data_IF_199077125498
#
_entry.id   IF_199077125498
#
_cell.length_a   1.000
_cell.length_b   1.000
_cell.length_c   1.000
_cell.angle_alpha   90.00
_cell.angle_beta   90.00
_cell.angle_gamma   90.00
#
_symmetry.space_group_name_H-M   'P 1'
#
loop_
_entity.id
_entity.type
_entity.pdbx_description
1 polymer ?
#
# COMPACT_ATOMS: atom_id res chain seq x y z
N UNK A 1 10.17 -8.58 -23.98
CA UNK A 1 9.42 -9.56 -23.19
C UNK A 1 8.64 -9.04 -22.00
N UNK A 2 7.09 -9.15 -22.31
CA UNK A 2 6.04 -8.88 -21.65
C UNK A 2 5.94 -9.14 -19.99
N UNK A 3 5.75 -8.62 -19.34
CA UNK A 3 5.84 -9.05 -17.99
C UNK A 3 4.61 -10.63 -17.79
N UNK A 4 5.30 -11.74 -17.54
CA UNK A 4 4.26 -12.65 -17.31
C UNK A 4 3.26 -12.89 -16.26
N UNK A 5 1.93 -13.14 -16.82
CA UNK A 5 1.12 -12.54 -15.97
C UNK A 5 0.76 -13.25 -14.95
N UNK A 6 1.56 -14.53 -14.60
CA UNK A 6 2.37 -14.71 -13.13
C UNK A 6 3.01 -13.84 -12.25
N UNK A 7 4.09 -13.13 -12.84
CA UNK A 7 4.50 -11.51 -12.02
C UNK A 7 3.22 -10.40 -11.62
N UNK A 8 2.10 -10.62 -12.21
CA UNK A 8 0.81 -9.66 -11.81
C UNK A 8 0.16 -10.22 -10.85
N UNK A 9 0.31 -11.64 -10.44
CA UNK A 9 -0.31 -12.45 -9.55
C UNK A 9 0.35 -13.01 -8.18
N UNK A 10 1.74 -12.30 -7.87
CA UNK A 10 2.36 -12.17 -7.16
C UNK A 10 1.72 -11.67 -5.31
N UNK A 11 0.72 -11.30 -5.39
CA UNK A 11 0.16 -10.63 -4.44
C UNK A 11 -1.02 -11.75 -4.44
N UNK A 12 -1.54 -12.01 -5.10
CA UNK A 12 -2.36 -13.23 -5.14
C UNK A 12 -2.83 -14.45 -3.90
N UNK A 13 -1.81 -14.75 -3.44
CA UNK A 13 -1.99 -15.64 -2.30
C UNK A 13 -2.23 -14.43 -1.06
N UNK A 14 -1.64 -13.62 -0.75
CA UNK A 14 -2.02 -12.65 0.25
C UNK A 14 -3.54 -12.24 0.63
N UNK A 15 -3.75 -12.42 -1.18
CA UNK A 15 -5.27 -11.34 -1.19
C UNK A 15 -5.97 -12.59 -0.84
N UNK A 16 -5.63 -13.71 -1.23
CA UNK A 16 -6.68 -15.27 -0.38
C UNK A 16 -6.99 -15.44 0.51
N UNK A 17 -5.76 -15.20 1.25
CA UNK A 17 -5.49 -15.51 2.54
C UNK A 17 -6.23 -14.46 3.58
N UNK A 18 -6.29 -12.77 3.39
CA UNK A 18 -6.83 -11.99 3.13
C UNK A 18 -8.74 -11.95 3.59
N UNK A 19 -8.83 -12.69 2.58
CA UNK A 19 -10.28 -12.82 2.05
C UNK A 19 -11.02 -14.33 3.09
N UNK A 20 -10.18 -15.21 3.03
CA UNK A 20 -10.61 -16.23 3.74
C UNK A 20 -10.42 -15.84 5.34
N UNK A 21 -9.72 -15.45 5.63
CA UNK A 21 -9.63 -14.47 7.18
C UNK A 21 -10.80 -14.02 7.33
N UNK A 22 -11.29 -12.93 6.67
CA UNK A 22 -12.40 -11.97 6.86
C UNK A 22 -13.96 -12.59 6.97
N UNK A 23 -14.04 -13.67 5.62
CA UNK A 23 -15.27 -14.83 5.90
C UNK A 23 -15.07 -15.49 7.09
N UNK A 24 -14.11 -15.93 7.22
CA UNK A 24 -14.06 -16.65 9.06
C UNK A 24 -14.60 -15.66 10.02
N UNK A 25 -13.56 -14.19 9.98
CA UNK A 25 -14.55 -13.15 11.24
C UNK A 25 -15.97 -13.26 10.89
N UNK A 26 -16.19 -12.93 9.55
CA UNK A 26 -17.81 -12.70 9.19
C UNK A 26 -18.99 -13.62 9.39
N UNK A 27 -18.40 -14.76 10.10
CA UNK A 27 -19.08 -16.04 10.15
C UNK A 27 -19.29 -16.36 11.67
N UNK A 28 -18.33 -15.84 12.37
CA UNK A 28 -18.01 -16.05 13.78
C UNK A 28 -18.67 -14.80 14.77
N UNK A 29 -18.20 -13.43 13.90
CA UNK A 29 -18.44 -12.26 14.62
C UNK A 29 -18.91 -11.56 13.70
N UNK A 30 -20.25 -11.47 12.90
CA UNK A 30 -20.67 -10.87 11.68
C UNK A 30 -20.37 -9.31 12.23
N UNK A 31 -20.64 -8.70 13.77
CA UNK A 31 -21.31 -7.35 14.44
C UNK A 31 -19.22 -6.45 13.80
N UNK A 32 -18.18 -6.85 13.75
CA UNK A 32 -17.06 -6.54 13.63
C UNK A 32 -16.44 -6.43 12.35
N UNK A 33 -17.36 -6.70 11.25
CA UNK A 33 -17.17 -6.91 9.65
C UNK A 33 -17.41 -5.10 9.44
N UNK A 34 -18.18 -4.32 10.18
CA UNK A 34 -17.88 -2.88 9.95
C UNK A 34 -16.88 -2.01 10.31
N UNK A 35 -16.39 -2.38 11.57
CA UNK A 35 -15.38 -1.93 11.88
C UNK A 35 -13.90 -2.64 11.62
N UNK A 36 -13.83 -3.91 10.62
CA UNK A 36 -13.27 -4.30 9.61
C UNK A 36 -13.38 -2.95 8.75
N UNK A 37 -14.13 -2.95 8.33
CA UNK A 37 -14.61 -2.11 6.88
C UNK A 37 -13.88 -0.78 7.53
N UNK A 38 -14.85 -0.10 8.28
CA UNK A 38 -13.73 1.37 8.62
C UNK A 38 -12.06 1.52 8.72
N UNK A 39 -11.91 0.24 9.21
CA UNK A 39 -10.50 0.22 9.64
C UNK A 39 -9.28 0.35 8.09
N UNK A 40 -10.19 -0.38 7.50
CA UNK A 40 -9.78 -0.46 5.79
C UNK A 40 -9.89 0.96 4.79
N UNK A 41 -10.91 1.08 5.17
CA UNK A 41 -11.17 2.81 4.48
C UNK A 41 -10.22 3.60 4.86
N UNK A 42 -9.65 3.63 6.30
CA UNK A 42 -8.66 4.63 6.87
C UNK A 42 -7.00 4.31 6.27
N UNK A 43 -6.99 3.29 6.29
CA UNK A 43 -6.02 2.28 5.89
C UNK A 43 -5.80 2.90 4.04
N UNK A 44 -7.04 2.78 3.32
CA UNK A 44 -6.94 2.74 1.66
C UNK A 44 -6.60 4.60 1.68
N UNK A 45 -7.20 5.34 2.65
CA UNK A 45 -6.99 6.86 2.10
C UNK A 45 -5.30 7.07 2.85
N UNK A 46 -5.33 6.58 3.74
CA UNK A 46 -3.40 6.91 4.17
C UNK A 46 -3.05 6.54 2.94
N UNK A 47 -3.09 5.22 2.34
CA UNK A 47 -2.23 4.99 1.01
C UNK A 47 -2.45 5.92 -0.35
N UNK A 48 -3.37 6.35 -0.39
CA UNK A 48 -3.63 7.24 -1.42
C UNK A 48 -3.09 8.60 -1.06
N UNK A 49 -3.12 8.99 0.23
CA UNK A 49 -2.54 10.20 0.15
C UNK A 49 -1.37 10.33 0.99
N UNK A 50 -0.62 9.42 1.09
CA UNK A 50 1.03 8.91 1.24
C UNK A 50 1.15 9.29 -0.39
N UNK A 51 0.79 8.26 -1.60
CA UNK A 51 1.11 8.08 -2.78
C UNK A 51 1.65 9.85 -3.32
N UNK A 52 0.51 10.47 -3.13
CA UNK A 52 0.06 12.29 -3.48
C UNK A 52 0.93 13.06 -2.77
N UNK A 53 1.33 12.90 -1.59
CA UNK A 53 1.88 13.42 -0.79
C UNK A 53 3.93 13.46 -1.35
N UNK A 54 4.03 12.73 -1.50
CA UNK A 54 5.30 11.98 -2.15
C UNK A 54 5.37 12.57 -3.62
N UNK A 55 3.81 12.67 -4.29
CA UNK A 55 4.29 13.12 -5.74
C UNK A 55 4.08 14.99 -5.98
N UNK A 56 3.61 15.22 -4.75
CA UNK A 56 3.43 16.97 -4.75
C UNK A 56 4.97 17.79 -3.68
N UNK A 57 5.54 17.26 -2.65
CA UNK A 57 6.20 17.48 -2.53
C UNK A 57 8.29 17.09 -3.46
N UNK A 58 7.58 15.76 -4.03
CA UNK A 58 8.81 15.54 -5.04
C UNK A 58 8.77 15.47 -6.40
N UNK A 59 8.20 16.09 -6.84
CA UNK A 59 7.52 16.21 -8.39
C UNK A 59 8.92 15.75 -9.56
N UNK A 60 9.95 16.32 -9.07
CA UNK A 60 11.77 16.22 -10.05
C UNK A 60 12.13 14.61 -10.09
N UNK A 61 11.93 13.87 -8.53
CA UNK A 61 12.48 13.09 -8.26
C UNK A 61 11.67 12.03 -8.31
N UNK A 62 10.92 11.30 -9.57
CA UNK A 62 9.63 10.21 -9.74
C UNK A 62 10.82 9.36 -10.10
N UNK A 63 10.88 8.14 -10.10
CA UNK A 63 11.24 6.56 -9.67
C UNK A 63 11.15 6.09 -11.28
N UNK A 64 10.01 6.64 -12.01
CA UNK A 64 10.24 6.30 -13.97
C UNK A 64 10.92 7.49 -14.15
N UNK A 65 11.17 8.48 -13.81
CA UNK A 65 12.18 9.50 -14.58
C UNK A 65 13.45 9.26 -14.07
N UNK A 66 13.94 8.13 -13.32
CA UNK A 66 15.13 8.43 -12.78
C UNK A 66 15.75 7.32 -13.67
N UNK A 67 15.25 6.48 -14.32
CA UNK A 67 15.76 4.91 -14.40
C UNK A 67 17.08 4.78 -15.21
N UNK A 68 17.60 6.02 -15.63
CA UNK A 68 19.24 5.85 -16.02
C UNK A 68 20.53 5.94 -14.76
N UNK A 69 19.65 6.34 -13.49
CA UNK A 69 20.51 6.47 -12.29
C UNK A 69 21.30 5.36 -11.74
N UNK A 70 22.07 4.77 -11.08
CA UNK A 70 22.86 3.86 -10.32
C UNK A 70 21.51 3.59 -9.76
N UNK A 71 21.72 2.10 -9.84
CA UNK A 71 20.56 1.43 -8.72
C UNK A 71 20.27 2.04 -7.26
N UNK A 72 21.65 1.88 -6.19
CA UNK A 72 21.73 2.83 -5.30
C UNK A 72 21.01 4.10 -4.38
N UNK A 73 21.15 4.63 -5.63
CA UNK A 73 20.12 6.32 -5.97
C UNK A 73 18.58 5.50 -5.88
N UNK A 74 18.35 4.75 -7.13
CA UNK A 74 16.80 4.23 -6.91
C UNK A 74 16.54 3.87 -5.80
N UNK A 75 17.29 3.20 -5.06
CA UNK A 75 16.57 2.32 -4.09
C UNK A 75 16.46 3.43 -2.29
N UNK A 76 17.20 4.74 -2.63
CA UNK A 76 17.00 5.79 -1.49
C UNK A 76 15.75 6.52 -1.80
N UNK A 77 15.39 6.63 -3.68
CA UNK A 77 13.97 7.13 -3.78
C UNK A 77 12.99 6.23 -3.03
N UNK A 78 13.13 5.00 -3.76
CA UNK A 78 12.19 4.26 -3.63
C UNK A 78 12.28 4.08 -1.85
N UNK A 79 13.19 4.28 -0.83
CA UNK A 79 12.86 4.00 0.70
C UNK A 79 11.92 5.42 1.28
N UNK A 80 12.38 6.49 0.36
CA UNK A 80 11.68 7.72 0.90
C UNK A 80 10.08 7.78 0.85
N UNK A 81 9.82 7.20 -0.75
CA UNK A 81 8.60 7.16 -0.76
C UNK A 81 7.72 6.14 0.01
N UNK A 82 8.15 4.62 0.26
CA UNK A 82 8.31 3.75 1.38
C UNK A 82 7.90 4.08 2.86
N UNK A 83 8.48 5.37 3.20
CA UNK A 83 8.47 5.63 4.37
C UNK A 83 7.78 7.04 4.64
N UNK A 84 7.22 7.37 3.13
CA UNK A 84 6.18 8.69 3.50
C UNK A 84 4.63 7.77 3.46
N UNK A 85 4.55 7.06 2.51
CA UNK A 85 3.66 6.33 2.68
C UNK A 85 2.84 5.34 4.18
N UNK A 86 3.92 4.75 4.42
CA UNK A 86 4.14 4.69 5.59
C UNK A 86 3.47 4.93 7.21
N UNK A 87 4.34 6.04 6.85
CA UNK A 87 3.91 7.14 7.64
C UNK A 87 2.22 7.48 7.82
N UNK A 88 2.18 7.90 6.57
CA UNK A 88 0.73 8.55 6.05
C UNK A 88 -0.50 7.16 6.72
N UNK A 89 0.06 5.81 6.17
CA UNK A 89 -1.08 4.65 6.63
C UNK A 89 -1.28 4.28 8.44
N UNK A 90 0.23 4.95 8.79
CA UNK A 90 0.42 4.43 10.49
C UNK A 90 -0.67 5.85 10.88
N UNK A 91 -0.20 6.89 10.27
CA UNK A 91 -1.24 7.97 11.13
C UNK A 91 -1.94 8.14 11.26
N UNK A 92 -3.19 7.18 10.29
CA UNK A 92 -4.85 7.27 9.94
C UNK A 92 -5.10 5.30 10.35
N UNK A 93 -3.60 5.02 10.58
CA UNK A 93 -4.23 3.37 11.40
C UNK A 93 -4.19 4.06 12.97
N UNK A 94 -3.22 4.21 13.39
CA UNK A 94 -3.44 4.76 14.79
C UNK A 94 -4.41 6.09 15.36
N UNK A 95 -5.00 6.94 14.64
CA UNK A 95 -6.09 7.76 14.62
C UNK A 95 -7.09 6.86 14.95
N UNK A 96 -8.10 6.77 15.96
CA UNK A 96 -9.18 6.06 16.51
C UNK A 96 -10.21 6.48 16.11
#
# INVERSE_FOLDING_TARGET
>A
MGPKLLDKLRIGPWLILAILTTIGVGWFYPHQLGVLLWSLTKLCWGAYLGYWIDRSIFPYARPGNLLGLPASSLGLFMLRRAIIIAAAVLALGLGV
#
